data_IF_622967588313
#
_entry.id   IF_622967588313
#
_cell.length_a   1.000
_cell.length_b   1.000
_cell.length_c   1.000
_cell.angle_alpha   90.00
_cell.angle_beta   90.00
_cell.angle_gamma   90.00
#
_symmetry.space_group_name_H-M   'P 1'
#
loop_
_entity.id
_entity.type
_entity.pdbx_description
1 polymer ?
#
# COMPACT_ATOMS: atom_id res chain seq x y z
N UNK A 1 27.60 20.34 -2.09
CA UNK A 1 26.68 20.33 -3.27
C UNK A 1 25.50 19.71 -3.19
N UNK A 2 24.56 19.98 -3.62
CA UNK A 2 22.96 20.03 -3.44
C UNK A 2 22.33 18.78 -4.83
N UNK A 3 21.89 18.35 -4.13
CA UNK A 3 21.52 17.46 -5.37
C UNK A 3 20.27 17.90 -6.43
N UNK A 4 19.30 18.90 -5.81
CA UNK A 4 18.99 19.81 -6.34
C UNK A 4 19.58 20.95 -7.75
N UNK A 5 20.93 20.71 -7.83
CA UNK A 5 21.62 21.85 -8.59
C UNK A 5 22.17 20.93 -9.66
N UNK A 6 21.59 19.12 -9.38
CA UNK A 6 21.54 18.42 -10.70
C UNK A 6 20.44 19.28 -12.16
N UNK A 7 21.09 19.05 -13.58
CA UNK A 7 20.41 20.27 -14.09
C UNK A 7 18.56 19.36 -14.06
N UNK A 8 18.09 20.12 -14.40
CA UNK A 8 16.45 19.40 -14.66
C UNK A 8 16.10 18.53 -13.56
N UNK A 9 16.45 18.68 -12.22
CA UNK A 9 15.61 17.86 -11.04
C UNK A 9 14.78 18.47 -10.60
N UNK A 10 13.95 17.51 -10.50
CA UNK A 10 12.63 18.20 -10.24
C UNK A 10 11.75 16.81 -9.06
N UNK A 11 11.05 17.45 -8.07
CA UNK A 11 9.80 16.59 -7.13
C UNK A 11 9.32 15.74 -7.90
N UNK A 12 8.91 14.26 -7.76
CA UNK A 12 8.11 13.15 -7.82
C UNK A 12 9.26 12.23 -8.44
N UNK A 13 8.98 11.62 -9.18
CA UNK A 13 9.83 10.02 -9.75
C UNK A 13 10.50 10.67 -10.85
N UNK A 14 11.96 10.60 -11.05
CA UNK A 14 13.30 10.25 -11.67
C UNK A 14 13.43 9.11 -12.37
N UNK A 15 13.79 9.05 -14.02
CA UNK A 15 13.68 7.78 -15.08
C UNK A 15 14.74 8.54 -15.37
N UNK A 16 15.36 7.70 -16.03
CA UNK A 16 16.49 8.21 -17.29
C UNK A 16 17.80 8.67 -16.96
N UNK A 17 18.37 9.69 -17.92
CA UNK A 17 19.74 10.14 -17.60
C UNK A 17 19.74 11.19 -16.18
N UNK A 18 18.07 11.53 -15.65
CA UNK A 18 17.86 12.36 -14.55
C UNK A 18 18.13 11.56 -13.29
N UNK A 19 17.31 10.07 -13.54
CA UNK A 19 17.35 9.15 -12.39
C UNK A 19 19.17 8.72 -12.20
N UNK A 20 19.80 8.42 -13.03
CA UNK A 20 21.02 8.43 -13.39
C UNK A 20 22.03 9.33 -12.71
N UNK A 21 22.05 10.60 -13.45
CA UNK A 21 22.75 11.96 -12.80
C UNK A 21 22.38 11.94 -11.15
N UNK A 22 21.55 11.56 -10.48
CA UNK A 22 21.23 11.50 -8.82
C UNK A 22 22.32 10.33 -8.34
N UNK A 23 22.34 9.13 -9.29
CA UNK A 23 22.92 7.95 -8.97
C UNK A 23 24.68 8.37 -8.92
N UNK A 24 25.19 9.45 -9.97
CA UNK A 24 26.29 9.59 -9.84
C UNK A 24 26.77 10.90 -9.39
N UNK A 25 25.91 11.83 -8.97
CA UNK A 25 26.11 12.53 -7.65
C UNK A 25 26.63 11.96 -6.49
N UNK A 26 25.47 11.02 -5.89
CA UNK A 26 25.55 9.73 -5.09
C UNK A 26 26.92 9.51 -4.90
N UNK A 27 27.59 9.06 -6.05
CA UNK A 27 29.14 8.37 -6.00
C UNK A 27 30.08 9.53 -5.89
N UNK A 28 29.95 10.46 -6.38
CA UNK A 28 30.52 11.72 -6.52
C UNK A 28 30.94 12.29 -5.15
N UNK A 29 29.79 12.41 -4.18
CA UNK A 29 29.42 13.27 -2.99
C UNK A 29 29.78 12.43 -1.60
N UNK A 30 29.54 11.09 -2.13
CA UNK A 30 29.89 10.20 -0.68
C UNK A 30 28.64 9.64 0.20
N UNK A 31 27.48 9.74 -0.71
CA UNK A 31 26.40 9.10 -0.05
C UNK A 31 25.94 8.15 -0.48
N UNK A 32 24.79 7.48 0.13
CA UNK A 32 24.00 6.57 -0.82
C UNK A 32 22.49 6.87 -0.59
N UNK A 33 21.51 6.23 -1.49
CA UNK A 33 19.93 6.53 -1.07
C UNK A 33 19.50 5.45 -1.18
N UNK A 34 18.60 6.05 0.38
CA UNK A 34 17.87 4.96 1.34
C UNK A 34 16.82 3.89 0.35
N UNK A 35 17.07 2.55 -0.19
CA UNK A 35 16.15 2.30 -0.89
C UNK A 35 15.43 0.87 0.13
N UNK A 36 13.67 1.38 0.38
CA UNK A 36 13.05 0.80 1.35
C UNK A 36 12.34 0.26 0.39
N UNK A 37 11.86 -1.34 0.76
CA UNK A 37 11.08 -2.25 0.61
C UNK A 37 9.52 -1.52 1.38
N UNK A 38 8.75 -1.49 0.26
CA UNK A 38 7.13 -1.19 0.55
C UNK A 38 5.95 -1.87 0.37
N UNK A 39 5.70 -2.01 0.93
CA UNK A 39 4.60 -3.62 1.42
C UNK A 39 3.37 -2.62 1.21
N UNK A 40 2.45 -1.60 1.22
CA UNK A 40 1.37 -1.11 0.95
C UNK A 40 1.55 0.55 1.09
N UNK A 41 0.38 1.84 0.43
CA UNK A 41 0.39 3.02 0.56
C UNK A 41 1.22 3.64 2.04
N UNK A 42 0.83 3.11 3.25
CA UNK A 42 1.01 3.51 4.52
C UNK A 42 2.53 3.49 4.88
N UNK A 43 3.30 2.21 3.64
CA UNK A 43 4.79 2.20 3.90
C UNK A 43 5.33 3.04 3.06
N UNK A 44 4.81 3.80 1.72
CA UNK A 44 5.49 4.44 0.11
C UNK A 44 4.86 5.41 1.07
N UNK A 45 4.08 6.32 1.79
CA UNK A 45 3.46 7.56 2.55
C UNK A 45 4.70 7.72 3.84
N UNK A 46 5.17 6.94 4.84
CA UNK A 46 5.94 7.16 5.85
C UNK A 46 7.37 6.87 5.33
N UNK A 47 7.94 6.61 4.05
CA UNK A 47 9.29 6.93 3.43
C UNK A 47 8.97 7.99 2.70
N UNK A 48 8.09 8.45 1.99
CA UNK A 48 8.13 9.87 1.12
C UNK A 48 8.02 11.03 2.37
N UNK A 49 7.10 11.11 3.42
CA UNK A 49 7.10 12.14 4.63
C UNK A 49 8.86 12.07 4.88
N UNK A 50 9.40 10.83 5.45
CA UNK A 50 10.48 10.80 6.24
C UNK A 50 11.71 11.89 5.69
N UNK A 51 11.53 11.34 4.24
CA UNK A 51 12.38 11.50 3.16
C UNK A 51 12.48 13.38 2.65
N UNK A 52 10.90 14.08 3.05
CA UNK A 52 10.38 15.44 2.87
C UNK A 52 11.27 15.63 4.14
N UNK A 53 11.18 15.53 5.19
CA UNK A 53 11.58 16.13 6.54
C UNK A 53 13.08 16.05 6.54
N UNK A 54 13.68 15.00 5.90
CA UNK A 54 15.16 15.00 6.01
C UNK A 54 15.69 16.04 5.01
N UNK A 55 14.82 16.62 3.36
CA UNK A 55 15.23 17.09 2.36
C UNK A 55 15.91 16.40 1.48
N UNK A 56 15.74 14.70 1.67
CA UNK A 56 16.67 13.89 0.98
C UNK A 56 15.47 12.96 -0.11
N UNK A 57 16.39 12.73 -1.20
CA UNK A 57 15.48 11.83 -2.38
C UNK A 57 15.12 10.76 -1.48
N UNK A 58 14.04 10.04 -1.90
CA UNK A 58 13.90 8.48 -1.32
C UNK A 58 14.16 7.41 -2.81
N UNK A 59 13.97 6.27 -2.59
CA UNK A 59 13.93 5.24 -3.07
C UNK A 59 13.12 4.28 -2.42
N UNK A 60 11.77 4.33 -3.21
CA UNK A 60 10.56 3.08 -2.88
C UNK A 60 10.78 2.00 -4.04
N UNK A 61 11.61 0.20 -3.64
CA UNK A 61 11.62 -0.85 -4.21
C UNK A 61 10.20 -1.80 -3.44
N UNK A 62 9.47 -2.05 -4.62
CA UNK A 62 8.44 -3.21 -4.31
C UNK A 62 9.57 -4.82 -4.29
N UNK A 63 9.65 -5.70 -3.22
CA UNK A 63 9.91 -7.06 -3.56
C UNK A 63 8.73 -7.55 -5.02
N UNK A 64 9.04 -9.15 -5.13
CA UNK A 64 8.21 -9.55 -5.58
C UNK A 64 6.67 -9.75 -4.58
N UNK A 65 7.00 -10.23 -3.52
CA UNK A 65 5.79 -10.96 -2.48
C UNK A 65 5.25 -9.33 -1.69
N UNK A 66 6.00 -8.21 -1.81
CA UNK A 66 5.95 -6.67 -1.25
C UNK A 66 4.70 -6.48 -2.50
N UNK A 67 4.74 -6.82 -3.88
CA UNK A 67 3.85 -6.32 -4.56
C UNK A 67 2.95 -7.18 -4.73
N UNK A 68 2.97 -8.42 -4.66
CA UNK A 68 1.74 -9.11 -4.23
C UNK A 68 1.10 -8.97 -3.06
N UNK A 69 1.79 -8.36 -1.96
CA UNK A 69 0.55 -8.15 -0.71
C UNK A 69 -0.37 -6.28 -1.33
N UNK A 70 0.15 -5.70 -2.19
CA UNK A 70 -0.24 -4.43 -2.47
C UNK A 70 -1.40 -4.71 -3.77
N UNK A 71 -1.32 -5.75 -4.39
CA UNK A 71 -2.47 -6.24 -4.90
C UNK A 71 -3.63 -6.98 -4.04
N UNK A 72 -3.08 -7.78 -2.99
CA UNK A 72 -3.87 -7.90 -2.06
C UNK A 72 -3.42 -9.79 -2.32
N UNK A 73 -3.34 -10.28 -0.91
CA UNK A 73 -2.82 -11.55 -0.97
C UNK A 73 -4.26 -12.67 -0.84
N UNK A 74 -5.31 -11.96 -1.43
CA UNK A 74 -6.59 -12.76 -1.82
C UNK A 74 -6.59 -12.68 -3.73
N UNK A 75 -5.52 -11.89 -3.94
CA UNK A 75 -5.34 -12.68 -5.13
C UNK A 75 -4.96 -13.82 -6.00
N UNK A 76 -4.93 -14.44 -7.07
CA UNK A 76 -4.03 -15.36 -7.32
C UNK A 76 -2.46 -15.04 -7.74
N UNK A 77 -1.69 -15.74 -7.21
CA UNK A 77 0.06 -15.70 -7.58
C UNK A 77 0.32 -16.67 -7.99
N UNK A 78 -0.16 -17.59 -9.49
CA UNK A 78 0.84 -18.36 -9.42
C UNK A 78 2.37 -18.88 -9.98
N UNK A 79 3.09 -19.53 -9.61
CA UNK A 79 4.88 -19.58 -9.74
C UNK A 79 4.80 -19.37 -11.60
N UNK A 80 5.09 -19.14 -11.65
CA UNK A 80 5.45 -18.58 -13.42
C UNK A 80 4.57 -18.01 -14.29
N UNK A 81 3.55 -17.11 -13.47
CA UNK A 81 2.49 -15.83 -14.00
C UNK A 81 2.85 -14.63 -13.23
N UNK A 82 3.01 -15.09 -11.84
CA UNK A 82 3.50 -13.91 -10.66
C UNK A 82 1.96 -12.74 -11.47
N UNK A 83 0.80 -12.97 -11.26
CA UNK A 83 -0.33 -12.15 -11.97
C UNK A 83 -0.09 -10.80 -10.90
N UNK A 84 -0.32 -11.18 -9.65
CA UNK A 84 -0.70 -10.58 -8.45
C UNK A 84 0.52 -9.70 -8.28
N UNK A 85 1.59 -10.15 -8.60
CA UNK A 85 3.11 -9.11 -8.12
C UNK A 85 3.75 -8.03 -9.37
N UNK A 86 2.70 -8.78 -10.56
CA UNK A 86 2.80 -7.59 -11.83
C UNK A 86 1.93 -6.31 -11.39
N UNK A 87 0.22 -6.88 -11.14
CA UNK A 87 -0.81 -5.70 -10.67
C UNK A 87 -0.18 -5.19 -9.83
N UNK A 88 0.17 -5.85 -8.50
CA UNK A 88 0.71 -4.84 -7.37
C UNK A 88 1.85 -3.63 -7.74
N UNK A 89 2.24 -4.65 -8.27
CA UNK A 89 4.37 -3.55 -8.29
C UNK A 89 3.58 -2.05 -9.47
N UNK A 90 2.72 -2.54 -10.66
CA UNK A 90 2.58 -1.30 -11.28
C UNK A 90 1.56 -0.74 -10.39
N UNK A 91 0.73 -1.14 -9.58
CA UNK A 91 -0.34 -0.45 -9.12
C UNK A 91 0.48 0.86 -7.88
N UNK A 92 1.47 -0.07 -7.39
CA UNK A 92 2.34 0.56 -6.09
C UNK A 92 3.29 1.50 -7.01
N UNK A 93 3.75 1.31 -8.45
CA UNK A 93 4.18 2.35 -8.75
C UNK A 93 3.53 4.04 -9.29
N UNK A 94 1.99 3.50 -9.65
CA UNK A 94 1.36 4.58 -10.20
C UNK A 94 1.14 5.33 -8.60
N UNK A 95 0.59 4.64 -7.49
CA UNK A 95 0.58 5.43 -6.65
C UNK A 95 1.66 6.23 -6.20
N UNK A 96 3.05 5.61 -6.12
CA UNK A 96 4.11 6.74 -6.02
C UNK A 96 4.34 7.92 -7.16
N UNK A 97 3.96 7.91 -8.37
CA UNK A 97 3.74 8.53 -9.49
C UNK A 97 2.74 9.84 -9.13
N UNK A 98 1.51 9.32 -8.72
CA UNK A 98 0.85 10.59 -8.24
C UNK A 98 0.90 10.99 -7.15
N UNK A 99 1.63 11.04 -6.13
CA UNK A 99 1.41 11.52 -4.64
C UNK A 99 3.17 12.19 -4.65
N UNK A 100 4.03 11.43 -4.67
CA UNK A 100 6.10 11.78 -5.02
C UNK A 100 6.22 13.25 -5.19
N UNK A 101 4.77 14.32 -5.98
CA UNK A 101 5.23 15.56 -6.53
C UNK A 101 4.65 16.14 -5.18
N UNK A 102 3.84 15.60 -4.26
CA UNK A 102 3.07 16.32 -3.11
C UNK A 102 4.03 16.38 -1.90
N UNK A 103 4.80 16.01 -2.37
CA UNK A 103 5.70 15.62 -1.26
C UNK A 103 6.83 16.31 -1.33
N UNK A 104 7.33 17.05 -2.54
CA UNK A 104 8.41 18.17 -3.12
C UNK A 104 9.54 17.67 -2.52
N UNK A 105 10.03 16.26 -3.32
CA UNK A 105 11.17 15.36 -3.26
C UNK A 105 11.41 14.92 -4.31
N UNK A 106 12.55 14.64 -5.05
CA UNK A 106 13.00 13.10 -5.93
C UNK A 106 12.70 12.05 -5.36
N UNK A 107 12.34 10.86 -6.17
CA UNK A 107 12.12 9.44 -5.75
C UNK A 107 12.38 9.09 -7.26
N UNK A 108 12.79 7.38 -6.58
CA UNK A 108 13.65 6.60 -7.76
C UNK A 108 11.90 5.58 -7.38
N UNK A 109 12.00 4.88 -8.10
CA UNK A 109 10.83 3.48 -7.99
C UNK A 109 11.75 2.42 -8.49
N UNK A 110 12.13 1.03 -7.54
CA UNK A 110 13.01 0.26 -8.12
C UNK A 110 11.99 -1.18 -7.71
N UNK A 111 12.81 -2.29 -8.43
CA UNK A 111 12.15 -3.58 -8.07
C UNK A 111 13.17 -4.38 -7.17
N UNK A 112 12.53 -5.25 -5.96
CA UNK A 112 13.44 -6.17 -5.25
C UNK A 112 14.23 -6.94 -6.60
N UNK A 113 15.24 -7.52 -5.76
CA UNK A 113 16.21 -8.52 -6.69
C UNK A 113 15.17 -9.49 -7.25
N UNK A 114 15.06 -9.67 -8.74
CA UNK A 114 14.25 -11.33 -9.74
C UNK A 114 15.12 -12.34 -10.10
N UNK A 115 14.98 -13.13 -9.71
CA UNK A 115 15.68 -14.48 -9.96
C UNK A 115 15.21 -15.09 -10.81
N UNK A 116 16.05 -16.38 -11.50
CA UNK A 116 15.09 -16.67 -12.83
C UNK A 116 13.75 -17.32 -12.49
N UNK A 117 13.21 -17.86 -11.53
CA UNK A 117 11.74 -18.43 -11.65
C UNK A 117 10.72 -17.28 -11.29
N UNK A 118 11.64 -15.82 -11.20
CA UNK A 118 10.43 -14.77 -11.34
C UNK A 118 10.19 -14.01 -12.59
N UNK A 119 11.30 -14.64 -13.60
CA UNK A 119 11.18 -13.65 -14.89
C UNK A 119 9.86 -13.09 -15.13
N UNK A 120 8.95 -14.25 -15.34
CA UNK A 120 7.53 -13.62 -15.80
C UNK A 120 6.89 -12.28 -15.26
N UNK A 121 7.42 -11.85 -13.66
CA UNK A 121 7.06 -10.75 -13.13
C UNK A 121 7.92 -9.20 -13.66
N UNK A 122 9.70 -10.01 -13.76
CA UNK A 122 9.86 -9.14 -14.29
C UNK A 122 9.65 -8.66 -15.65
N UNK A 123 8.97 -9.58 -16.55
CA UNK A 123 8.35 -9.28 -18.22
C UNK A 123 7.70 -8.25 -17.97
N UNK A 124 6.58 -8.62 -17.36
CA UNK A 124 5.67 -8.14 -16.83
C UNK A 124 5.30 -6.48 -16.48
N UNK A 125 6.49 -6.48 -15.65
CA UNK A 125 6.72 -5.06 -14.74
C UNK A 125 7.69 -4.14 -16.74
N UNK A 126 8.20 -4.78 -17.31
CA UNK A 126 9.10 -4.00 -18.59
C UNK A 126 8.38 -3.78 -19.52
N UNK A 127 7.21 -4.97 -19.25
CA UNK A 127 5.56 -4.36 -20.91
C UNK A 127 5.33 -3.13 -20.45
N UNK A 128 4.83 -2.58 -19.16
CA UNK A 128 4.43 -1.66 -18.36
C UNK A 128 5.33 -0.87 -18.48
N UNK A 129 6.39 -0.84 -18.30
CA UNK A 129 7.27 0.49 -18.85
C UNK A 129 7.51 0.63 -20.34
N UNK A 130 7.49 -0.26 -21.24
CA UNK A 130 7.18 0.06 -22.74
C UNK A 130 6.27 0.30 -22.99
N UNK A 131 4.78 0.39 -22.43
CA UNK A 131 3.88 0.78 -23.22
C UNK A 131 3.46 2.14 -22.41
N UNK A 132 4.36 2.61 -20.88
CA UNK A 132 4.22 3.92 -20.22
C UNK A 132 5.48 5.03 -21.18
N UNK A 133 6.38 4.52 -21.53
CA UNK A 133 7.61 4.94 -22.46
C UNK A 133 6.85 5.46 -23.64
N UNK A 134 6.21 4.72 -24.28
CA UNK A 134 5.49 4.87 -25.84
C UNK A 134 4.67 6.39 -25.27
N UNK A 135 3.77 6.50 -24.22
CA UNK A 135 2.54 7.32 -23.93
C UNK A 135 3.20 8.26 -23.69
N UNK A 136 4.39 8.36 -22.53
CA UNK A 136 5.02 9.51 -21.43
C UNK A 136 6.15 9.78 -22.13
N UNK A 137 7.20 8.97 -22.51
CA UNK A 137 8.93 9.41 -22.95
C UNK A 137 9.34 9.19 -22.22
N UNK A 138 9.16 8.08 -20.82
CA UNK A 138 9.35 8.16 -19.72
C UNK A 138 8.97 6.66 -19.41
N UNK A 139 9.77 5.42 -18.26
CA UNK A 139 9.23 4.68 -17.65
C UNK A 139 8.48 4.84 -16.68
N UNK A 140 7.73 3.65 -15.98
CA UNK A 140 6.74 4.01 -15.23
C UNK A 140 7.64 3.64 -14.20
N UNK A 141 9.00 2.77 -13.97
CA UNK A 141 9.59 2.36 -13.16
C UNK A 141 11.16 3.30 -13.13
N UNK A 142 12.32 3.60 -12.53
CA UNK A 142 13.05 3.99 -12.88
C UNK A 142 14.13 3.30 -12.86
N UNK A 143 14.41 1.96 -11.85
CA UNK A 143 15.23 0.92 -11.99
C UNK A 143 14.63 -0.13 -11.94
N UNK A 144 15.40 -1.62 -12.68
CA UNK A 144 14.68 -2.95 -11.47
C UNK A 144 16.39 -3.59 -11.10
N UNK A 145 15.99 -4.74 -10.56
CA UNK A 145 16.88 -5.41 -9.80
C UNK A 145 16.54 -7.17 -10.70
N UNK A 146 17.92 -7.17 -11.27
CA UNK A 146 18.24 -8.86 -11.77
C UNK A 146 19.17 -9.49 -11.08
N UNK A 147 18.69 -10.43 -10.12
CA UNK A 147 19.73 -11.24 -9.53
C UNK A 147 19.83 -12.85 -9.85
N UNK A 148 20.95 -13.20 -10.46
CA UNK A 148 20.85 -14.23 -10.92
C UNK A 148 22.52 -15.06 -10.63
N UNK A 149 22.24 -14.81 -9.11
CA UNK A 149 23.72 -14.83 -8.42
C UNK A 149 23.55 -16.32 -7.96
N UNK A 150 22.56 -17.10 -8.32
CA UNK A 150 22.97 -18.51 -7.77
C UNK A 150 23.19 -19.21 -9.57
N UNK A 151 23.34 -18.53 -10.15
CA UNK A 151 23.46 -19.28 -11.40
C UNK A 151 25.25 -19.07 -11.45
N UNK A 152 25.83 -19.46 -12.36
CA UNK A 152 27.11 -19.18 -12.91
C UNK A 152 27.37 -18.10 -13.52
N UNK A 153 28.45 -16.84 -13.11
CA UNK A 153 28.76 -16.03 -13.50
C UNK A 153 28.47 -15.53 -14.79
N UNK A 154 29.35 -16.43 -15.66
CA UNK A 154 29.26 -16.22 -17.09
C UNK A 154 27.52 -16.23 -17.23
N UNK A 155 26.85 -17.37 -16.96
CA UNK A 155 25.30 -17.17 -17.60
C UNK A 155 24.62 -16.20 -16.77
N UNK A 156 24.58 -15.82 -15.53
CA UNK A 156 24.29 -14.19 -15.02
C UNK A 156 24.34 -13.14 -15.65
N UNK A 157 25.63 -13.33 -16.28
CA UNK A 157 26.15 -12.04 -17.42
C UNK A 157 25.17 -11.80 -18.10
N UNK A 158 25.40 -13.41 -19.07
CA UNK A 158 24.92 -13.13 -20.32
C UNK A 158 23.20 -12.96 -20.38
N UNK A 159 22.07 -13.49 -19.28
CA UNK A 159 21.09 -13.27 -19.00
C UNK A 159 20.70 -11.83 -19.04
N UNK A 160 21.39 -11.20 -17.67
CA UNK A 160 21.65 -9.54 -17.38
C UNK A 160 21.76 -9.04 -18.76
N UNK A 161 22.65 -9.01 -19.70
CA UNK A 161 23.23 -8.60 -20.94
C UNK A 161 21.81 -8.48 -22.07
N UNK A 162 21.01 -9.57 -22.13
CA UNK A 162 19.47 -9.65 -22.81
C UNK A 162 18.95 -8.90 -22.09
N UNK A 163 18.50 -8.65 -20.70
CA UNK A 163 17.30 -7.75 -20.43
C UNK A 163 17.89 -6.18 -20.14
N UNK A 164 19.07 -5.93 -20.41
CA UNK A 164 19.50 -4.79 -20.43
C UNK A 164 19.83 -3.94 -21.53
N UNK A 165 19.81 -4.76 -22.75
CA UNK A 165 19.81 -4.30 -23.57
C UNK A 165 18.24 -3.42 -23.93
N UNK A 166 16.71 -4.49 -23.60
CA UNK A 166 15.90 -3.85 -23.57
C UNK A 166 15.46 -2.84 -22.64
N UNK A 167 15.86 -2.75 -21.32
CA UNK A 167 15.79 -1.80 -20.59
C UNK A 167 16.41 -0.48 -21.43
N UNK A 168 17.66 -0.60 -22.06
CA UNK A 168 18.03 0.51 -22.30
C UNK A 168 17.97 1.30 -23.29
N UNK A 169 16.78 1.01 -24.23
CA UNK A 169 16.23 1.12 -25.16
C UNK A 169 15.14 2.09 -25.00
N UNK A 170 14.45 2.06 -23.54
CA UNK A 170 13.84 2.69 -22.59
C UNK A 170 14.52 3.85 -21.51
N UNK A 171 15.67 3.75 -21.65
CA UNK A 171 16.73 4.81 -21.03
C UNK A 171 16.54 4.09 -19.38
N UNK A 172 16.42 2.91 -19.12
CA UNK A 172 16.21 2.57 -18.04
C UNK A 172 17.37 1.81 -17.13
N UNK A 173 17.55 1.72 -15.91
CA UNK A 173 18.90 1.99 -15.36
C UNK A 173 18.89 -0.17 -14.63
N UNK A 174 19.43 -0.95 -14.86
CA UNK A 174 20.35 -2.34 -14.50
C UNK A 174 20.95 -2.10 -12.94
N UNK A 175 19.93 -2.55 -12.21
CA UNK A 175 20.76 -3.43 -10.71
C UNK A 175 20.70 -4.62 -10.85
N UNK A 176 22.56 -5.14 -11.39
CA UNK A 176 22.60 -6.36 -11.38
C UNK A 176 23.31 -7.49 -10.04
N UNK A 177 22.63 -8.36 -9.63
CA UNK A 177 23.08 -8.92 -8.23
C UNK A 177 24.26 -9.86 -8.81
N UNK A 178 25.40 -10.04 -7.92
CA UNK A 178 26.29 -11.28 -8.96
C UNK A 178 26.84 -11.63 -6.78
N UNK A 179 26.88 -12.94 -7.11
CA UNK A 179 27.34 -13.38 -5.82
C UNK A 179 28.98 -13.10 -5.49
N UNK A 180 29.38 -12.77 -4.46
CA UNK A 180 30.92 -12.59 -4.22
C UNK A 180 32.38 -13.59 -4.26
N UNK A 181 32.70 -13.28 -5.57
CA UNK A 181 33.70 -14.78 -6.20
C UNK A 181 34.77 -14.15 -6.45
N UNK A 182 35.38 -12.62 -6.78
CA UNK A 182 36.87 -11.99 -6.64
C UNK A 182 36.51 -10.67 -7.23
N UNK A 183 37.30 -9.45 -6.99
CA UNK A 183 37.62 -8.41 -7.94
C UNK A 183 37.35 -8.23 -9.71
N UNK A 184 38.00 -10.29 -10.27
CA UNK A 184 37.98 -10.46 -10.92
C UNK A 184 36.79 -10.44 -11.61
N UNK A 185 35.69 -11.28 -11.25
CA UNK A 185 34.07 -11.48 -11.49
C UNK A 185 33.40 -10.19 -11.88
N UNK A 186 33.54 -9.50 -10.67
CA UNK A 186 33.15 -7.91 -10.40
C UNK A 186 33.13 -7.50 -12.16
N UNK A 187 35.01 -7.05 -12.52
CA UNK A 187 35.33 -6.35 -13.53
C UNK A 187 34.47 -7.31 -14.55
N UNK A 188 34.57 -8.50 -14.88
CA UNK A 188 33.45 -9.16 -16.01
C UNK A 188 32.36 -8.52 -16.33
N UNK A 189 31.46 -7.74 -14.96
CA UNK A 189 30.10 -7.44 -15.15
C UNK A 189 30.58 -6.21 -15.91
N UNK A 190 31.28 -5.53 -15.21
CA UNK A 190 31.39 -4.53 -16.26
C UNK A 190 31.98 -4.31 -17.44
N UNK A 191 32.87 -5.28 -17.66
CA UNK A 191 32.81 -5.78 -19.36
C UNK A 191 32.02 -5.90 -19.93
N UNK A 192 30.76 -6.91 -19.34
CA UNK A 192 29.96 -7.37 -20.22
C UNK A 192 28.68 -6.56 -20.33
N UNK A 193 28.81 -5.08 -18.91
CA UNK A 193 27.53 -4.19 -19.51
C UNK A 193 27.73 -2.92 -20.02
N UNK A 194 28.81 -2.55 -19.63
CA UNK A 194 29.02 -1.39 -20.15
C UNK A 194 29.49 -1.06 -21.89
N UNK A 195 29.53 -1.75 -22.63
CA UNK A 195 29.15 -2.16 -23.99
C UNK A 195 27.93 -1.59 -24.23
N UNK A 196 26.81 -1.95 -23.44
CA UNK A 196 25.27 -1.54 -23.70
C UNK A 196 24.80 -0.08 -23.57
N UNK A 197 25.35 0.07 -22.38
CA UNK A 197 24.95 1.43 -21.32
C UNK A 197 25.83 1.62 -20.31
N UNK A 198 25.99 2.57 -19.35
CA UNK A 198 26.43 3.08 -18.51
C UNK A 198 25.44 3.06 -17.32
N UNK A 199 24.17 3.02 -17.34
CA UNK A 199 23.46 3.11 -16.25
C UNK A 199 23.56 1.39 -15.58
N UNK A 200 24.29 1.01 -15.22
CA UNK A 200 24.08 -0.16 -14.42
C UNK A 200 24.61 0.11 -12.69
N UNK A 201 24.32 -0.56 -11.75
CA UNK A 201 24.69 -0.75 -10.77
C UNK A 201 24.66 -2.46 -10.49
N UNK A 202 25.65 -2.40 -9.29
CA UNK A 202 25.88 -3.56 -8.96
C UNK A 202 25.98 -4.24 -7.64
N UNK A 203 25.22 -4.92 -7.43
CA UNK A 203 24.45 -5.41 -6.19
C UNK A 203 25.49 -6.74 -5.75
N UNK A 204 26.73 -6.45 -4.99
CA UNK A 204 27.77 -7.03 -4.55
C UNK A 204 27.24 -7.84 -3.26
N UNK A 205 26.75 -9.08 -3.04
CA UNK A 205 25.98 -10.12 -2.41
C UNK A 205 27.30 -11.29 -1.76
N UNK A 206 27.36 -11.56 -0.60
CA UNK A 206 28.22 -12.67 -0.02
C UNK A 206 27.01 -13.91 -0.16
N UNK A 207 27.85 -15.20 -0.77
CA UNK A 207 26.82 -15.96 -0.72
C UNK A 207 26.50 -16.37 1.38
N UNK A 208 25.22 -16.44 1.19
CA UNK A 208 25.23 -17.19 2.98
C UNK A 208 25.75 -16.09 4.11
N UNK A 209 25.22 -15.46 4.50
CA UNK A 209 25.25 -14.99 5.83
C UNK A 209 26.20 -14.12 6.31
N UNK A 210 27.42 -13.42 5.05
CA UNK A 210 28.61 -13.20 5.18
C UNK A 210 28.46 -11.39 4.79
N UNK A 211 28.68 -10.65 5.57
CA UNK A 211 28.34 -9.01 5.34
C UNK A 211 29.95 -8.35 4.50
N UNK A 212 29.35 -8.10 3.69
CA UNK A 212 30.34 -7.09 2.48
C UNK A 212 31.25 -6.13 3.32
N UNK A 213 32.55 -5.77 3.08
CA UNK A 213 33.28 -5.11 3.94
C UNK A 213 33.69 -4.25 3.08
N UNK A 214 33.78 -2.94 3.85
CA UNK A 214 33.93 -1.61 2.62
C UNK A 214 35.65 -1.96 2.07
N UNK A 215 36.47 -2.46 2.80
CA UNK A 215 38.18 -3.08 1.59
C UNK A 215 37.62 -4.13 0.84
N UNK A 216 36.62 -4.91 0.95
CA UNK A 216 36.32 -5.76 -0.15
C UNK A 216 36.25 -4.76 -1.32
N UNK A 217 34.79 -3.89 -1.18
CA UNK A 217 34.48 -2.90 -2.50
C UNK A 217 35.50 -2.22 -3.11
N UNK A 218 37.02 -1.47 -2.07
CA UNK A 218 38.00 -0.64 -2.14
C UNK A 218 38.59 -1.80 -3.25
N UNK A 219 38.94 -2.97 -2.84
CA UNK A 219 39.92 -3.88 -3.67
C UNK A 219 39.05 -4.02 -5.34
N UNK A 220 37.85 -3.85 -5.34
CA UNK A 220 37.05 -4.01 -6.58
C UNK A 220 37.10 -2.99 -7.42
N UNK A 221 36.89 -1.98 -6.84
CA UNK A 221 37.21 -0.36 -7.40
C UNK A 221 38.62 -0.37 -8.26
N UNK A 222 39.86 -0.58 -7.06
CA UNK A 222 40.73 -0.62 -7.48
C UNK A 222 41.06 -1.72 -9.08
N UNK A 223 40.60 -2.78 -8.41
CA UNK A 223 41.02 -3.74 -9.59
C UNK A 223 40.76 -3.01 -11.20
N UNK A 224 39.06 -2.48 -11.24
CA UNK A 224 38.52 -2.34 -12.19
C UNK A 224 39.35 -1.07 -12.54
N UNK A 225 39.37 -0.37 -11.77
CA UNK A 225 40.16 1.07 -12.63
C UNK A 225 41.61 0.52 -12.79
N UNK A 226 42.36 -0.51 -12.79
CA UNK A 226 43.23 -0.48 -13.28
C UNK A 226 43.54 -1.44 -14.11
N UNK A 227 42.57 -2.04 -14.68
CA UNK A 227 42.12 -3.05 -15.69
C UNK A 227 41.16 -1.43 -16.92
N UNK A 228 40.56 -0.93 -16.50
CA UNK A 228 40.25 -0.06 -17.31
C UNK A 228 41.44 1.30 -17.82
N UNK A 229 42.25 1.06 -17.12
CA UNK A 229 43.10 2.00 -17.47
C UNK A 229 44.38 1.60 -18.49
N UNK A 230 44.11 0.16 -18.07
CA UNK A 230 45.23 -0.84 -19.21
C UNK A 230 44.59 -0.80 -20.45
N UNK A 231 43.49 -1.15 -20.63
CA UNK A 231 42.62 -1.37 -21.69
C UNK A 231 42.10 -0.29 -22.46
N UNK A 232 42.11 1.00 -21.49
CA UNK A 232 41.40 2.32 -22.56
C UNK A 232 42.70 3.54 -22.57
N UNK A 233 43.76 3.55 -21.48
CA UNK A 233 44.27 4.69 -21.03
C UNK A 233 43.45 5.75 -19.86
N UNK A 234 42.38 5.60 -20.26
CA UNK A 234 41.27 6.25 -19.09
C UNK A 234 41.74 5.92 -17.74
N UNK A 235 41.89 6.58 -16.72
CA UNK A 235 42.41 6.76 -15.57
C UNK A 235 40.91 6.96 -14.76
N UNK A 236 39.93 6.40 -14.56
CA UNK A 236 38.63 6.46 -13.82
C UNK A 236 38.92 6.26 -12.57
N UNK A 237 38.74 7.02 -11.69
CA UNK A 237 38.36 6.76 -9.76
C UNK A 237 37.76 5.79 -9.51
N UNK A 238 36.24 5.74 -9.54
CA UNK A 238 35.26 4.98 -8.94
C UNK A 238 34.18 4.78 -10.34
N UNK A 239 35.15 3.74 -10.88
CA UNK A 239 34.65 3.04 -12.63
C UNK A 239 33.15 2.38 -12.14
N UNK A 240 32.84 2.07 -10.27
CA UNK A 240 31.60 1.13 -10.31
C UNK A 240 30.96 1.85 -9.53
N UNK A 241 29.39 1.45 -9.53
CA UNK A 241 28.60 2.09 -8.49
C UNK A 241 27.73 0.60 -7.58
N UNK A 242 28.57 0.68 -6.41
CA UNK A 242 27.30 -0.52 -5.79
C UNK A 242 26.60 0.26 -5.26
N UNK A 243 26.16 -1.11 -4.51
CA UNK A 243 24.24 -1.65 -3.93
C UNK A 243 24.59 -2.47 -3.18
N UNK A 244 24.58 -2.08 -1.53
CA UNK A 244 24.42 -3.12 -0.36
C UNK A 244 23.23 -2.94 0.31
N UNK A 245 23.28 -3.95 1.29
CA UNK A 245 22.01 -3.95 2.40
C UNK A 245 22.11 -3.37 3.44
N UNK A 246 21.63 -2.87 3.88
CA UNK A 246 21.14 -2.61 5.62
C UNK A 246 22.23 -3.37 6.46
N UNK A 247 22.68 -2.98 7.61
CA UNK A 247 23.41 -3.77 8.70
C UNK A 247 25.11 -3.67 8.67
N UNK A 248 25.66 -2.54 8.00
CA UNK A 248 26.71 -1.96 8.41
C UNK A 248 27.09 -1.60 9.54
N UNK A 249 27.86 -2.11 10.25
CA UNK A 249 28.53 -1.05 11.65
C UNK A 249 28.60 0.38 10.91
N UNK A 250 27.91 1.53 12.35
CA UNK A 250 28.11 2.90 11.74
C UNK A 250 29.56 3.83 11.34
N UNK A 251 30.28 3.12 11.84
CA UNK A 251 31.66 3.40 11.84
C UNK A 251 32.29 3.15 10.35
N UNK A 252 31.38 1.84 9.60
CA UNK A 252 31.71 1.17 8.11
C UNK A 252 31.36 1.53 7.47
N UNK A 253 30.13 2.60 7.45
CA UNK A 253 28.87 3.53 6.24
C UNK A 253 30.11 4.06 5.70
N UNK A 254 30.91 4.91 5.99
CA UNK A 254 31.28 6.28 5.40
C UNK A 254 32.66 5.40 4.82
N UNK A 255 33.35 4.31 5.29
CA UNK A 255 34.11 3.20 4.15
C UNK A 255 33.52 2.92 2.96
N UNK A 256 32.22 2.06 3.05
CA UNK A 256 31.77 1.94 2.00
C UNK A 256 31.22 2.86 1.24
N UNK A 257 30.82 4.48 1.70
CA UNK A 257 30.15 5.29 0.74
C UNK A 257 31.65 5.86 -0.22
N UNK A 258 32.69 5.70 0.54
CA UNK A 258 34.17 5.88 -0.26
C UNK A 258 34.75 5.31 -0.94
N UNK A 259 33.90 4.14 -1.19
CA UNK A 259 34.08 2.73 -2.28
C UNK A 259 33.48 2.49 -3.52
N UNK A 260 32.53 3.79 -3.50
CA UNK A 260 31.19 3.78 -4.29
C UNK A 260 29.99 3.50 -4.63
N UNK A 261 29.45 3.14 -2.82
CA UNK A 261 27.94 2.34 -2.80
C UNK A 261 27.17 3.92 -2.77
N UNK A 262 26.36 3.44 -3.65
CA UNK A 262 25.37 4.38 -4.27
C UNK A 262 23.71 4.06 -3.74
N UNK A 263 23.89 3.04 -3.48
CA UNK A 263 22.33 2.73 -2.71
C UNK A 263 22.30 1.68 -1.96
N UNK A 264 21.51 1.77 -0.77
CA UNK A 264 21.99 0.84 0.45
C UNK A 264 20.06 0.51 0.42
N UNK A 265 19.68 -0.47 0.32
CA UNK A 265 18.63 -1.61 0.78
C UNK A 265 18.26 -1.77 2.28
N UNK A 266 16.80 -1.40 2.37
CA UNK A 266 16.44 -0.91 3.57
C UNK A 266 15.53 -1.66 3.58
N UNK A 267 15.11 -2.76 4.82
CA UNK A 267 13.63 -3.33 4.35
C UNK A 267 13.19 -4.27 6.05
N UNK A 268 14.18 -5.18 6.57
CA UNK A 268 13.77 -5.40 7.84
C UNK A 268 14.06 -4.80 8.88
N UNK A 269 15.12 -3.84 8.86
CA UNK A 269 15.18 -2.76 9.66
C UNK A 269 13.49 -1.95 9.66
N UNK A 270 13.31 -0.93 8.78
CA UNK A 270 11.93 -0.68 8.30
C UNK A 270 10.95 -1.63 8.83
N UNK A 271 10.88 -2.60 8.86
CA UNK A 271 9.53 -3.93 9.17
C UNK A 271 9.27 -3.39 10.55
N UNK A 272 11.02 -3.86 11.30
CA UNK A 272 10.89 -3.62 12.75
C UNK A 272 10.17 -2.73 13.52
N UNK A 273 11.20 -1.35 12.62
CA UNK A 273 10.58 -0.02 13.12
C UNK A 273 8.90 0.09 13.18
N UNK A 274 8.04 -0.41 12.23
CA UNK A 274 6.64 0.02 11.45
C UNK A 274 5.91 -1.24 12.96
N UNK A 275 6.21 -2.20 12.75
CA UNK A 275 5.76 -2.95 14.28
C UNK A 275 6.06 -2.34 15.71
N UNK A 276 7.43 -2.02 15.95
CA UNK A 276 7.58 -1.39 16.95
C UNK A 276 6.92 0.09 17.17
N UNK A 277 6.46 0.66 16.78
CA UNK A 277 4.82 1.95 16.60
C UNK A 277 3.77 1.51 17.05
N UNK A 278 3.86 -0.14 16.50
CA UNK A 278 2.31 -0.66 16.84
C UNK A 278 2.84 -1.32 18.02
N UNK A 279 3.34 -2.09 18.30
CA UNK A 279 3.71 -2.44 19.65
C UNK A 279 3.87 -1.29 20.70
N UNK A 280 4.22 -0.33 20.99
CA UNK A 280 4.44 0.53 21.50
C UNK A 280 2.63 1.44 21.77
N UNK A 281 2.50 1.45 20.79
CA UNK A 281 0.93 2.10 20.76
C UNK A 281 0.16 1.54 21.82
N UNK A 282 -0.09 -0.15 21.48
CA UNK A 282 -0.37 -1.25 22.32
C UNK A 282 -0.54 -1.11 24.03
N UNK A 283 0.99 -1.52 23.93
CA UNK A 283 1.65 -1.10 25.49
C UNK A 283 1.18 -0.03 26.12
N UNK A 284 1.28 1.17 25.42
CA UNK A 284 0.83 2.25 25.86
C UNK A 284 -0.54 2.32 26.69
N UNK A 285 -1.18 1.65 25.94
CA UNK A 285 -2.48 1.41 26.50
C UNK A 285 -2.93 0.42 27.61
N UNK A 286 -2.09 -1.12 27.78
CA UNK A 286 -1.90 -1.94 29.14
C UNK A 286 -1.62 -1.34 30.54
N UNK A 287 -1.19 -0.01 30.34
CA UNK A 287 -0.22 0.32 31.54
C UNK A 287 -1.17 1.21 32.38
N UNK A 288 -2.31 1.54 32.88
CA UNK A 288 -2.97 2.60 33.50
C UNK A 288 -4.52 2.14 34.12
N UNK A 289 -4.18 1.48 35.84
CA UNK A 289 -5.19 2.02 36.69
C UNK A 289 -5.91 3.04 36.55
N UNK A 290 -6.60 3.59 35.86
CA UNK A 290 -7.55 5.00 35.52
C UNK A 290 -8.95 4.34 35.23
N UNK A 291 -9.83 3.61 35.51
CA UNK A 291 -11.23 3.24 35.28
C UNK A 291 -11.86 4.66 36.16
N UNK A 292 -11.51 5.65 35.36
CA UNK A 292 -12.61 6.93 36.28
C UNK A 292 -12.30 8.02 34.93
N UNK A 293 -13.70 8.34 34.06
CA UNK A 293 -14.22 9.39 33.73
C UNK A 293 -13.35 9.63 32.45
N UNK A 294 -12.73 9.35 31.64
CA UNK A 294 -12.40 9.98 30.15
C UNK A 294 -12.65 8.75 28.87
N UNK A 295 -13.14 9.22 27.95
CA UNK A 295 -13.68 8.43 26.98
C UNK A 295 -12.46 8.05 25.68
N UNK A 296 -12.12 7.11 25.89
CA UNK A 296 -11.34 6.75 24.60
C UNK A 296 -11.52 7.43 23.53
N UNK A 297 -9.81 8.45 23.40
CA UNK A 297 -10.05 9.15 22.32
C UNK A 297 -10.06 8.36 21.03
N UNK A 298 -11.15 8.52 19.96
CA UNK A 298 -11.09 7.97 18.77
C UNK A 298 -9.85 7.73 18.02
N UNK A 299 -10.12 5.99 17.98
CA UNK A 299 -9.09 5.49 16.86
C UNK A 299 -9.78 5.10 15.32
N UNK A 300 -9.56 6.81 14.79
CA UNK A 300 -9.53 6.16 13.50
C UNK A 300 -8.50 5.51 12.34
N UNK A 301 -8.09 4.63 13.08
CA UNK A 301 -7.32 3.63 12.04
C UNK A 301 -7.92 1.96 11.93
N UNK A 302 -8.65 1.40 10.72
CA UNK A 302 -8.81 0.54 10.59
C UNK A 302 -7.32 -0.33 9.82
N UNK A 303 -6.79 -0.66 10.87
CA UNK A 303 -6.01 -1.82 10.41
C UNK A 303 -7.14 -3.20 10.79
N UNK A 304 -7.53 -3.49 9.93
CA UNK A 304 -7.65 -4.89 9.66
C UNK A 304 -7.16 -5.84 9.65
N UNK A 305 -7.58 -6.68 10.92
CA UNK A 305 -6.15 -7.65 11.49
C UNK A 305 -6.20 -8.60 10.17
N UNK A 306 -4.66 -8.70 9.49
CA UNK A 306 -4.48 -9.12 8.24
C UNK A 306 -5.05 -10.48 7.67
N UNK A 307 -6.25 -11.24 8.31
CA UNK A 307 -6.99 -11.95 7.98
C UNK A 307 -7.82 -12.19 9.26
N UNK A 308 -9.44 -11.77 8.95
CA UNK A 308 -10.71 -12.12 9.58
C UNK A 308 -10.89 -13.70 9.63
N UNK A 309 -10.87 -14.65 10.72
CA UNK A 309 -10.97 -15.47 11.59
C UNK A 309 -11.84 -16.38 10.01
N UNK A 310 -11.63 -17.64 9.72
CA UNK A 310 -11.62 -18.55 8.58
C UNK A 310 -13.80 -18.52 8.58
N UNK A 311 -14.30 -18.57 9.89
CA UNK A 311 -15.62 -18.65 10.39
C UNK A 311 -16.39 -17.44 10.31
N UNK A 312 -15.75 -16.35 10.85
CA UNK A 312 -16.08 -14.85 10.50
C UNK A 312 -15.90 -14.87 8.96
N UNK A 313 -15.48 -14.98 8.29
CA UNK A 313 -15.36 -14.92 6.61
C UNK A 313 -16.72 -15.58 6.05
N UNK A 314 -16.84 -17.04 6.20
CA UNK A 314 -17.61 -18.00 5.94
C UNK A 314 -19.43 -17.04 6.11
N UNK A 315 -19.61 -16.79 7.09
CA UNK A 315 -21.02 -15.94 7.46
C UNK A 315 -20.77 -14.81 6.88
N UNK A 316 -20.38 -13.88 6.82
CA UNK A 316 -19.80 -12.53 5.76
C UNK A 316 -20.25 -13.07 4.49
N UNK A 317 -19.46 -14.01 4.07
CA UNK A 317 -19.55 -14.20 2.73
C UNK A 317 -21.55 -15.16 2.53
N UNK A 318 -22.15 -16.41 3.44
CA UNK A 318 -22.92 -16.47 3.13
C UNK A 318 -24.29 -15.53 3.31
N UNK A 319 -23.77 -14.13 3.94
CA UNK A 319 -24.85 -13.11 4.47
C UNK A 319 -24.66 -12.27 3.18
N UNK A 320 -23.41 -12.16 2.55
CA UNK A 320 -23.52 -11.40 1.32
C UNK A 320 -24.00 -11.61 -0.14
N UNK A 321 -24.09 -13.53 -0.09
CA UNK A 321 -24.58 -14.32 -1.57
C UNK A 321 -25.95 -13.78 -0.61
N UNK A 322 -26.51 -14.31 0.13
CA UNK A 322 -28.08 -14.25 0.57
C UNK A 322 -28.58 -12.64 -0.08
N UNK A 323 -27.98 -12.00 0.33
CA UNK A 323 -28.37 -10.18 0.17
C UNK A 323 -28.22 -9.59 -1.22
N UNK A 324 -27.15 -10.10 -1.86
CA UNK A 324 -27.06 -10.30 -3.49
C UNK A 324 -27.75 -11.33 -4.31
N UNK A 325 -28.72 -11.74 -3.78
CA UNK A 325 -29.42 -12.87 -4.88
C UNK A 325 -30.06 -12.40 -5.84
N UNK A 326 -29.96 -12.35 -6.93
CA UNK A 326 -30.42 -11.96 -8.46
C UNK A 326 -31.58 -11.27 -8.29
N UNK A 327 -32.32 -10.70 -8.67
CA UNK A 327 -33.82 -9.94 -8.70
C UNK A 327 -34.53 -9.72 -7.40
N UNK A 328 -33.39 -9.57 -6.58
CA UNK A 328 -33.86 -9.15 -5.23
C UNK A 328 -32.95 -8.23 -4.79
N UNK A 329 -33.80 -7.11 -4.05
CA UNK A 329 -33.26 -5.64 -3.52
C UNK A 329 -33.18 -5.36 -2.01
N UNK A 330 -33.25 -4.28 -1.72
CA UNK A 330 -33.24 -3.94 -0.10
C UNK A 330 -34.22 -3.14 0.02
N UNK A 331 -34.76 -3.18 1.55
CA UNK A 331 -35.94 -2.25 2.21
C UNK A 331 -35.10 -1.43 3.15
N UNK A 332 -35.24 -0.24 2.80
CA UNK A 332 -34.67 1.22 3.64
C UNK A 332 -36.11 1.34 4.25
N UNK A 333 -36.45 0.54 5.69
CA UNK A 333 -37.30 0.52 6.89
C UNK A 333 -36.16 1.47 7.62
N UNK A 334 -35.43 2.52 7.66
CA UNK A 334 -34.58 3.31 8.81
C UNK A 334 -35.02 4.39 8.25
N UNK A 335 -36.11 4.94 8.67
CA UNK A 335 -37.19 5.62 9.13
C UNK A 335 -36.87 6.32 10.71
N UNK A 336 -36.52 7.57 11.26
CA UNK A 336 -36.78 8.15 11.98
C UNK A 336 -38.10 8.37 12.35
N UNK A 337 -38.12 9.03 13.22
CA UNK A 337 -39.80 9.34 13.80
C UNK A 337 -40.15 10.44 13.05
N UNK A 338 -41.36 10.78 12.82
CA UNK A 338 -42.08 11.54 11.77
C UNK A 338 -42.15 10.71 10.20
N UNK A 339 -42.71 9.34 9.94
CA UNK A 339 -43.02 8.52 8.84
C UNK A 339 -44.22 9.16 8.08
N UNK A 340 -44.65 9.37 8.70
CA UNK A 340 -46.10 10.21 8.27
C UNK A 340 -45.82 11.44 7.54
N UNK A 341 -45.12 12.63 8.34
CA UNK A 341 -45.19 13.58 7.72
C UNK A 341 -44.24 13.82 6.56
N UNK A 342 -43.20 12.68 5.96
CA UNK A 342 -42.39 12.72 4.91
C UNK A 342 -42.90 11.60 3.51
N UNK A 343 -44.06 11.34 3.68
CA UNK A 343 -45.13 10.57 3.32
C UNK A 343 -45.58 11.47 2.07
N UNK A 344 -45.53 12.49 2.01
CA UNK A 344 -46.01 13.59 1.03
C UNK A 344 -47.69 13.10 0.80
N UNK A 345 -48.25 12.43 1.82
CA UNK A 345 -49.66 12.36 1.54
C UNK A 345 -50.76 13.45 3.15
N UNK A 346 -51.13 13.65 2.45
CA UNK A 346 -51.82 14.70 3.38
C UNK A 346 -53.11 13.88 4.29
N UNK A 347 -53.41 13.05 4.08
CA UNK A 347 -54.42 12.01 5.10
C UNK A 347 -53.14 11.41 6.01
N UNK A 348 -51.82 10.74 5.83
CA UNK A 348 -50.99 9.66 6.53
C UNK A 348 -50.49 10.88 7.56
N UNK A 349 -50.73 12.32 7.32
CA UNK A 349 -50.32 13.10 8.51
C UNK A 349 -51.14 13.84 9.65
N UNK A 350 -52.53 12.72 9.50
CA UNK A 350 -53.59 13.08 10.41
C UNK A 350 -53.43 11.64 11.36
N UNK A 351 -52.39 10.46 11.00
CA UNK A 351 -52.05 9.58 12.10
C UNK A 351 -50.73 10.10 13.03
N UNK A 352 -51.33 9.75 14.12
CA UNK A 352 -50.48 10.15 15.40
C UNK A 352 -49.01 9.27 15.18
N UNK A 353 -48.27 10.38 15.44
CA UNK A 353 -46.91 9.71 15.27
C UNK A 353 -46.43 9.19 16.86
N UNK A 354 -47.05 7.85 17.13
CA UNK A 354 -46.81 7.26 18.09
C UNK A 354 -45.97 5.90 18.08
N UNK A 355 -45.11 5.25 18.90
CA UNK A 355 -44.42 4.11 18.85
C UNK A 355 -45.38 3.17 18.10
N UNK A 356 -47.00 2.96 18.57
CA UNK A 356 -47.08 1.69 18.16
C UNK A 356 -47.90 1.92 16.84
N UNK A 357 -48.28 2.92 16.32
CA UNK A 357 -48.41 3.04 14.80
C UNK A 357 -47.42 3.13 14.12
N UNK A 358 -46.44 3.30 14.60
CA UNK A 358 -44.86 3.29 13.94
C UNK A 358 -44.56 2.09 13.74
N UNK A 359 -44.59 1.12 14.86
CA UNK A 359 -44.37 -0.57 14.48
C UNK A 359 -45.68 -0.99 13.73
N UNK A 360 -46.91 -0.88 13.85
CA UNK A 360 -47.69 -1.44 12.84
C UNK A 360 -47.63 -1.46 11.46
N UNK A 361 -47.45 0.02 11.17
CA UNK A 361 -46.84 0.09 9.67
C UNK A 361 -45.52 -0.84 9.48
N UNK A 362 -44.66 -0.35 10.26
CA UNK A 362 -43.58 -1.76 9.85
C UNK A 362 -44.07 -3.18 10.01
N UNK A 363 -44.66 -3.39 10.61
CA UNK A 363 -45.13 -4.88 11.16
C UNK A 363 -46.01 -5.04 9.53
N UNK A 364 -46.66 -4.31 9.44
CA UNK A 364 -47.38 -4.51 8.38
C UNK A 364 -46.57 -4.60 6.43
N UNK A 365 -45.72 -3.74 7.03
CA UNK A 365 -44.33 -3.94 5.77
C UNK A 365 -44.00 -5.53 5.16
N UNK A 366 -43.37 -5.92 6.43
CA UNK A 366 -42.52 -6.79 6.93
C UNK A 366 -43.21 -8.16 6.31
N UNK A 367 -44.86 -8.22 6.77
CA UNK A 367 -45.77 -9.07 6.71
C UNK A 367 -45.98 -9.77 5.83
N UNK A 368 -46.08 -8.52 4.85
CA UNK A 368 -46.43 -8.89 3.55
C UNK A 368 -45.83 -9.81 2.78
N UNK A 369 -47.17 -10.58 2.19
CA UNK A 369 -47.31 -11.39 1.53
C UNK A 369 -46.04 -11.19 0.13
N UNK A 370 -44.96 -12.47 -0.32
CA UNK A 370 -44.40 -12.61 -1.56
C UNK A 370 -43.70 -11.15 -1.27
N UNK A 371 -43.49 -10.55 -0.52
CA UNK A 371 -42.03 -9.40 -0.29
C UNK A 371 -40.69 -10.17 -0.22
N UNK A 372 -40.76 -11.56 0.03
CA UNK A 372 -39.16 -11.98 0.27
C UNK A 372 -38.57 -12.91 -1.36
N UNK A 373 -39.46 -12.12 -2.25
CA UNK A 373 -39.04 -12.70 -3.42
C UNK A 373 -38.46 -11.67 -4.09
N UNK A 374 -38.38 -10.28 -3.77
CA UNK A 374 -38.14 -9.45 -4.41
C UNK A 374 -37.00 -8.68 -3.04
N UNK A 375 -37.07 -8.76 -2.13
CA UNK A 375 -36.40 -8.56 -1.15
C UNK A 375 -35.72 -9.17 -0.11
N UNK A 376 -34.43 -8.90 -0.43
CA UNK A 376 -33.23 -9.72 0.65
C UNK A 376 -33.06 -9.35 2.01
N UNK A 377 -32.90 -8.27 1.45
CA UNK A 377 -32.50 -7.61 3.31
C UNK A 377 -33.66 -6.27 3.76
N UNK A 378 -33.53 -5.86 5.06
CA UNK A 378 -34.45 -5.05 5.58
C UNK A 378 -33.91 -4.15 6.34
N UNK A 379 -33.96 -2.90 6.16
CA UNK A 379 -32.08 -1.79 7.06
C UNK A 379 -33.62 -1.52 8.03
N UNK A 380 -33.50 -1.35 9.19
CA UNK A 380 -33.83 -0.78 10.31
C UNK A 380 -33.37 0.59 10.81
N UNK A 381 -34.41 1.10 11.76
CA UNK A 381 -33.97 2.03 12.43
C UNK A 381 -33.29 1.16 13.85
N UNK A 382 -32.63 2.11 14.84
CA UNK A 382 -32.74 1.29 16.01
C UNK A 382 -34.09 1.31 16.94
N UNK A 383 -34.90 2.05 17.11
CA UNK A 383 -36.40 1.90 17.34
C UNK A 383 -36.23 0.53 16.75
N UNK A 384 -36.40 0.47 15.67
CA UNK A 384 -37.62 -0.76 15.28
C UNK A 384 -36.74 -2.42 15.36
N UNK A 385 -34.92 -2.05 15.73
CA UNK A 385 -34.48 -2.89 15.87
C UNK A 385 -35.29 -3.89 17.16
N UNK A 386 -35.12 -3.03 17.96
CA UNK A 386 -35.75 -3.39 19.38
C UNK A 386 -37.21 -3.73 19.28
N UNK A 387 -38.10 -3.31 18.36
CA UNK A 387 -39.52 -2.67 18.67
C UNK A 387 -40.25 -4.47 18.51
N UNK A 388 -41.35 -4.78 19.30
CA UNK A 388 -42.43 -5.33 18.98
C UNK A 388 -43.60 -5.42 17.94
N UNK A 389 -43.94 -6.38 17.41
CA UNK A 389 -45.71 -5.92 17.04
C UNK A 389 -47.21 -5.86 18.26
N UNK A 390 -48.13 -5.42 17.76
CA UNK A 390 -49.01 -5.20 18.26
C UNK A 390 -49.35 -7.30 19.13
N UNK A 391 -48.80 -8.22 18.58
CA UNK A 391 -49.44 -9.51 18.88
C UNK A 391 -47.77 -9.83 19.75
N UNK A 392 -47.25 -9.20 20.40
CA UNK A 392 -46.00 -9.57 20.47
C UNK A 392 -44.77 -9.67 20.14
N UNK A 393 -44.55 -10.48 19.08
CA UNK A 393 -43.65 -10.20 17.98
C UNK A 393 -42.53 -9.64 17.49
N UNK A 394 -41.52 -9.75 17.74
CA UNK A 394 -39.78 -9.07 17.26
C UNK A 394 -40.16 -8.70 16.26
N UNK A 395 -39.62 -7.49 15.54
CA UNK A 395 -40.04 -6.99 14.27
C UNK A 395 -38.63 -8.23 13.31
N UNK A 396 -37.43 -8.29 13.69
CA UNK A 396 -36.55 -9.02 13.84
C UNK A 396 -37.21 -10.65 13.23
N UNK A 397 -37.96 -11.01 14.31
CA UNK A 397 -38.57 -12.44 14.03
C UNK A 397 -39.92 -12.53 12.98
N UNK A 398 -40.39 -11.79 12.34
CA UNK A 398 -41.18 -10.85 11.51
C UNK A 398 -40.26 -11.14 10.20
N UNK A 399 -39.11 -10.61 10.27
CA UNK A 399 -37.99 -10.60 9.05
C UNK A 399 -37.68 -11.65 8.66
N UNK A 400 -37.05 -12.24 9.71
CA UNK A 400 -36.17 -13.71 9.31
C UNK A 400 -37.16 -14.46 8.82
N UNK A 401 -38.41 -14.51 9.80
CA UNK A 401 -39.22 -15.97 9.56
C UNK A 401 -40.05 -15.90 8.05
N UNK A 402 -40.15 -14.71 7.55
CA UNK A 402 -40.24 -14.47 5.87
C UNK A 402 -38.76 -14.75 5.15
N UNK A 403 -38.14 -15.05 5.25
CA UNK A 403 -36.93 -15.38 4.50
C UNK A 403 -36.02 -14.34 4.21
N UNK A 404 -36.09 -13.05 5.12
CA UNK A 404 -35.44 -11.87 4.83
C UNK A 404 -34.66 -11.57 5.95
N UNK A 405 -33.36 -10.71 5.21
CA UNK A 405 -32.15 -10.59 6.59
C UNK A 405 -32.52 -9.19 7.02
N UNK A 406 -32.43 -9.08 8.72
CA UNK A 406 -32.56 -7.70 9.08
C UNK A 406 -30.99 -7.49 8.85
N UNK A 407 -30.85 -5.72 8.45
CA UNK A 407 -30.19 -5.10 8.49
C UNK A 407 -30.02 -4.10 9.71
N UNK A 408 -29.02 -3.31 9.83
CA UNK A 408 -29.43 -1.52 10.95
C UNK A 408 -28.23 -0.59 9.80
N UNK A 409 -28.96 0.73 9.96
CA UNK A 409 -28.79 1.82 9.99
C UNK A 409 -28.07 2.80 11.27
N UNK A 410 -26.61 2.18 11.29
CA UNK A 410 -25.97 2.80 12.11
C UNK A 410 -25.16 4.53 12.56
N UNK A 411 -25.57 5.35 11.48
CA UNK A 411 -25.27 6.69 11.42
C UNK A 411 -26.69 7.45 12.82
N UNK A 412 -26.30 8.26 13.24
CA UNK A 412 -27.16 9.03 14.43
C UNK A 412 -26.98 10.51 14.03
N UNK A 413 -27.16 10.86 12.35
CA UNK A 413 -27.17 12.16 11.49
C UNK A 413 -26.06 12.86 12.16
N UNK A 414 -25.87 14.57 11.86
CA UNK A 414 -25.07 15.01 12.16
C UNK A 414 -25.49 16.38 13.35
N UNK A 415 -24.29 16.41 13.71
CA UNK A 415 -24.76 17.58 14.67
C UNK A 415 -25.05 18.73 14.34
N UNK A 416 -26.28 19.45 14.41
CA UNK A 416 -27.13 20.10 14.52
C UNK A 416 -26.72 21.89 14.69
N UNK A 417 -25.43 21.51 16.11
CA UNK A 417 -25.14 22.55 16.45
C UNK A 417 -23.87 23.38 15.27
N UNK A 418 -23.26 22.39 14.36
CA UNK A 418 -22.17 23.22 13.67
C UNK A 418 -21.24 22.52 14.95
N UNK A 419 -19.96 22.21 13.79
CA UNK A 419 -18.45 22.49 14.17
C UNK A 419 -18.41 23.67 14.54
N UNK A 420 -17.64 23.74 16.14
CA UNK A 420 -16.78 25.01 16.70
C UNK A 420 -15.95 25.67 15.78
N UNK A 421 -15.84 27.14 15.63
CA UNK A 421 -15.17 27.98 15.16
C UNK A 421 -14.93 27.91 13.55
N UNK A 422 -16.18 27.05 13.19
CA UNK A 422 -16.64 27.45 11.47
C UNK A 422 -17.46 28.45 11.01
N UNK A 423 -17.41 29.29 10.12
CA UNK A 423 -17.86 30.07 9.87
C UNK A 423 -18.92 29.65 9.29
N UNK A 424 -20.65 30.03 8.88
CA UNK A 424 -21.62 29.69 8.43
C UNK A 424 -21.39 30.13 7.08
N UNK A 425 -21.84 28.80 6.31
CA UNK A 425 -21.94 29.67 4.85
C UNK A 425 -22.91 30.48 4.20
N UNK A 426 -22.86 31.00 3.00
CA UNK A 426 -23.82 31.17 2.29
C UNK A 426 -25.39 31.17 2.25
N UNK A 427 -25.49 29.38 2.25
CA UNK A 427 -27.23 28.80 2.17
C UNK A 427 -27.45 28.75 3.52
N UNK A 428 -27.15 29.48 4.58
CA UNK A 428 -27.58 30.34 6.31
C UNK A 428 -27.55 28.88 7.23
N UNK A 429 -26.70 27.93 6.79
CA UNK A 429 -26.22 26.65 7.78
C UNK A 429 -24.95 26.41 8.30
N UNK A 430 -24.83 25.98 9.54
CA UNK A 430 -23.85 25.68 9.62
C UNK A 430 -22.64 24.82 9.29
N UNK A 431 -21.39 24.61 9.33
CA UNK A 431 -20.67 23.47 8.85
C UNK A 431 -20.94 22.38 10.10
N UNK A 432 -21.32 20.85 9.52
CA UNK A 432 -21.66 20.20 10.54
C UNK A 432 -20.94 18.70 10.55
N UNK A 433 -20.39 18.10 11.68
CA UNK A 433 -19.91 16.88 12.01
C UNK A 433 -21.15 15.39 12.04
N UNK A 434 -20.58 14.81 11.15
CA UNK A 434 -21.53 13.29 11.33
C UNK A 434 -21.25 12.87 13.04
N UNK A 435 -22.26 12.24 13.79
CA UNK A 435 -22.30 11.29 14.45
C UNK A 435 -22.41 10.30 14.59
N UNK A 436 -21.78 9.59 15.52
CA UNK A 436 -22.19 7.78 16.07
C UNK A 436 -20.87 7.35 15.89
N UNK A 437 -20.08 7.20 15.20
CA UNK A 437 -18.43 6.33 15.54
C UNK A 437 -18.16 6.31 17.02
N UNK A 438 -18.04 6.82 17.68
CA UNK A 438 -17.77 6.80 19.10
C UNK A 438 -18.36 5.36 20.07
N UNK A 439 -19.62 5.17 19.68
CA UNK A 439 -20.59 3.71 20.24
C UNK A 439 -20.33 2.68 19.14
N UNK A 440 -19.92 3.14 18.30
CA UNK A 440 -20.07 2.13 16.58
C UNK A 440 -20.13 0.75 16.95
N UNK A 441 -18.92 0.24 17.93
CA UNK A 441 -18.90 -1.12 18.26
C UNK A 441 -19.68 -1.94 18.89
N UNK A 442 -19.35 -0.78 19.91
CA UNK A 442 -21.18 -1.26 20.97
C UNK A 442 -22.24 -1.34 20.49
N UNK A 443 -22.62 -0.70 19.80
CA UNK A 443 -23.71 -0.32 18.77
C UNK A 443 -23.96 -1.40 17.90
N UNK A 444 -23.02 -1.87 17.20
CA UNK A 444 -23.14 -3.05 15.86
C UNK A 444 -23.12 -4.50 16.56
N UNK A 445 -22.66 -4.70 18.08
CA UNK A 445 -22.36 -5.82 19.09
C UNK A 445 -24.00 -5.97 19.56
N UNK A 446 -24.28 -4.94 19.91
CA UNK A 446 -25.84 -4.81 20.19
C UNK A 446 -26.60 -5.48 18.96
N UNK A 447 -26.67 -4.74 17.78
CA UNK A 447 -27.77 -5.24 17.16
C UNK A 447 -27.62 -6.32 16.23
N UNK A 448 -26.20 -7.13 16.38
CA UNK A 448 -25.76 -8.36 15.91
C UNK A 448 -26.32 -9.61 16.84
N UNK A 449 -26.49 -8.79 18.25
CA UNK A 449 -27.18 -9.53 19.18
C UNK A 449 -28.44 -9.80 19.13
N UNK A 450 -29.29 -8.69 19.03
CA UNK A 450 -30.49 -8.61 18.32
C UNK A 450 -30.96 -9.43 17.28
N UNK A 451 -30.15 -9.77 16.41
CA UNK A 451 -30.32 -10.36 14.99
C UNK A 451 -30.09 -9.42 13.83
N UNK A 452 -29.51 -8.41 13.81
CA UNK A 452 -28.33 -7.79 12.39
C UNK A 452 -27.51 -8.37 12.10
N UNK A 453 -27.47 -8.64 10.40
CA UNK A 453 -26.63 -9.36 9.93
C UNK A 453 -25.75 -8.73 8.96
N UNK A 454 -26.30 -7.40 9.10
CA UNK A 454 -25.89 -6.41 7.87
C UNK A 454 -26.05 -4.55 8.64
N UNK A 455 -25.07 -4.18 8.22
CA UNK A 455 -25.45 -2.66 8.57
C UNK A 455 -25.47 -1.31 6.93
N UNK A 456 -26.13 -0.10 7.00
CA UNK A 456 -25.78 0.74 6.00
C UNK A 456 -25.53 2.20 7.24
#
# INVERSE_FOLDING_TARGET
>A
MSFWEIPGMKAGVLTGDLAWSLVEHAKKYGYALAAVTCTSTSAIDSVLAAARELNRPAVIQFSEGGSAFIAGKSLPNEQGVNQASILGAVAGAHFVRAVAPAYGIPVLINTGYCGKQLLPWFDGMLESDEAYFKQYGETLFSMHSLDFSQEPDAENIELCKTYFKRMSSVNQILEMGIGITSGSSIFKVYQGLSPISEKFTIAAACKAGSVVKPEMLKDMQAHAREQIKAATGKDIQKPLSFVVGSGFEKEKITGALAAGVVKMNVDMDAQGACWEGLQKFYKAQDGSPQAEDKPLKYYGRISLPPNLPADVLAELKETATKLCAPGKGFLAADESAGPWLRAGHAEAAKIPDVIENRAAYRSMCFSTPGLSEYISGVILHWETLFQDDADGKSMVDIITGNGMIPGIKVDKAYDKKGMWGTEVGPLGHPEVSTKGLDDLQERCAQAYKKGARFAK
#
